data_IF_254236993867
#
_entry.id   IF_254236993867
#
_cell.length_a   1.000
_cell.length_b   1.000
_cell.length_c   1.000
_cell.angle_alpha   90.00
_cell.angle_beta   90.00
_cell.angle_gamma   90.00
#
_symmetry.space_group_name_H-M   'P 1'
#
loop_
_entity.id
_entity.type
_entity.pdbx_description
1 polymer ?
#
# COMPACT_ATOMS: atom_id res chain seq x y z
N UNK A 1 -35.26 27.81 -38.96
CA UNK A 1 -34.34 27.56 -37.48
C UNK A 1 -35.05 26.44 -36.78
N UNK A 2 -34.16 25.46 -37.28
CA UNK A 2 -34.26 23.71 -36.39
C UNK A 2 -32.93 23.33 -36.52
N UNK A 3 -32.20 23.69 -35.49
CA UNK A 3 -31.04 22.80 -35.54
C UNK A 3 -31.13 21.37 -34.59
N UNK A 4 -30.69 20.56 -34.67
CA UNK A 4 -30.21 19.45 -34.41
C UNK A 4 -29.30 19.53 -32.85
N UNK A 5 -30.48 19.32 -32.15
CA UNK A 5 -29.68 19.17 -30.40
C UNK A 5 -29.66 17.77 -30.24
N UNK A 6 -30.22 16.80 -30.51
CA UNK A 6 -30.04 15.90 -30.27
C UNK A 6 -29.03 14.75 -30.03
N UNK A 7 -27.78 15.21 -31.39
CA UNK A 7 -26.61 14.29 -31.26
C UNK A 7 -25.43 14.72 -30.08
N UNK A 8 -25.44 16.44 -30.07
CA UNK A 8 -24.97 16.77 -28.96
C UNK A 8 -24.95 16.25 -27.42
N UNK A 9 -26.35 16.21 -27.45
CA UNK A 9 -26.20 15.81 -25.73
C UNK A 9 -26.11 14.38 -25.32
N UNK A 10 -26.29 13.36 -26.57
CA UNK A 10 -25.66 12.07 -26.39
C UNK A 10 -23.86 11.92 -26.44
N UNK A 11 -23.06 12.66 -26.98
CA UNK A 11 -21.82 13.22 -26.66
C UNK A 11 -21.29 13.46 -26.08
N UNK A 12 -22.43 14.37 -25.00
CA UNK A 12 -22.17 14.92 -23.40
C UNK A 12 -22.08 13.87 -22.88
N UNK A 13 -23.12 13.29 -22.35
CA UNK A 13 -23.29 11.73 -21.87
C UNK A 13 -22.15 11.20 -22.21
N UNK A 14 -21.90 10.15 -22.80
CA UNK A 14 -20.56 9.66 -22.84
C UNK A 14 -19.57 9.99 -22.18
N UNK A 15 -18.96 11.44 -22.55
CA UNK A 15 -17.77 12.02 -21.95
C UNK A 15 -18.20 12.14 -20.14
N UNK A 16 -18.72 12.16 -19.92
CA UNK A 16 -19.42 12.05 -18.31
C UNK A 16 -19.16 11.23 -17.76
N UNK A 17 -19.47 9.92 -18.59
CA UNK A 17 -19.39 8.29 -18.12
C UNK A 17 -18.09 8.20 -18.11
N UNK A 18 -16.60 8.54 -19.14
CA UNK A 18 -15.51 8.45 -19.10
C UNK A 18 -14.57 9.21 -18.34
N UNK A 19 -15.35 10.24 -17.34
CA UNK A 19 -14.75 11.17 -16.70
C UNK A 19 -15.35 11.12 -15.38
N UNK A 20 -15.47 9.65 -14.56
CA UNK A 20 -15.20 9.43 -13.50
C UNK A 20 -14.29 9.08 -13.08
N UNK A 21 -13.26 9.89 -12.55
CA UNK A 21 -12.08 9.89 -11.75
C UNK A 21 -12.40 9.01 -10.54
N UNK A 22 -10.96 7.78 -10.83
CA UNK A 22 -11.41 6.22 -9.97
C UNK A 22 -11.49 6.69 -8.49
N UNK A 23 -12.00 7.22 -8.08
CA UNK A 23 -13.19 7.58 -6.81
C UNK A 23 -12.29 6.94 -5.69
N UNK A 24 -10.97 7.14 -5.17
CA UNK A 24 -10.47 7.02 -3.96
C UNK A 24 -8.82 6.06 -4.34
N UNK A 25 -8.71 6.32 -5.74
CA UNK A 25 -7.12 6.06 -6.11
C UNK A 25 -6.04 7.02 -5.61
N UNK A 26 -5.09 7.13 -5.22
CA UNK A 26 -4.26 8.09 -4.81
C UNK A 26 -2.95 7.80 -5.71
N UNK A 27 -2.36 8.96 -6.06
CA UNK A 27 -0.39 9.06 -6.42
C UNK A 27 0.30 9.23 -5.46
N UNK A 28 1.31 8.27 -4.95
CA UNK A 28 1.94 8.91 -4.33
C UNK A 28 3.77 9.19 -4.79
N UNK A 29 3.74 9.51 -4.71
CA UNK A 29 5.35 9.88 -5.40
C UNK A 29 6.39 10.14 -3.93
N UNK A 30 7.45 9.21 -4.42
CA UNK A 30 8.32 8.53 -3.08
C UNK A 30 9.88 8.42 -3.72
N UNK A 31 10.35 9.96 -4.48
CA UNK A 31 11.35 10.02 -4.82
C UNK A 31 11.05 9.89 -6.47
N UNK A 32 11.94 9.30 -7.08
CA UNK A 32 12.13 8.96 -8.47
C UNK A 32 10.59 8.11 -8.52
N UNK A 33 10.30 7.02 -7.64
CA UNK A 33 9.09 6.07 -7.42
C UNK A 33 7.61 6.72 -7.35
N UNK A 34 7.29 6.27 -8.30
CA UNK A 34 5.43 6.65 -8.87
C UNK A 34 4.64 5.44 -8.44
N UNK A 35 3.79 5.10 -7.67
CA UNK A 35 2.39 3.94 -7.33
C UNK A 35 1.30 5.07 -7.45
N UNK A 36 0.33 3.87 -7.31
CA UNK A 36 -0.87 4.39 -7.71
C UNK A 36 -1.52 3.15 -6.94
N UNK A 37 -2.32 3.82 -5.69
CA UNK A 37 -3.25 3.08 -4.57
C UNK A 37 -4.33 3.84 -3.91
N UNK A 38 -5.12 2.53 -3.89
CA UNK A 38 -6.43 2.96 -3.09
C UNK A 38 -6.42 3.26 -1.48
N UNK A 39 -5.83 4.33 -1.37
CA UNK A 39 -5.66 5.03 -0.02
C UNK A 39 -7.33 4.91 0.66
N UNK A 40 -8.36 5.51 -0.35
CA UNK A 40 -9.62 5.62 0.31
C UNK A 40 -9.97 4.36 0.83
N UNK A 41 -10.16 3.64 -0.01
CA UNK A 41 -10.80 1.75 0.24
C UNK A 41 -9.66 1.67 1.85
N UNK A 42 -8.48 1.71 1.76
CA UNK A 42 -7.45 1.29 3.20
C UNK A 42 -7.95 2.14 3.88
N UNK A 43 -8.51 3.53 4.40
CA UNK A 43 -9.03 4.32 5.04
C UNK A 43 -10.63 3.97 5.57
N UNK A 44 -11.14 3.61 4.74
CA UNK A 44 -12.70 3.12 4.68
C UNK A 44 -13.06 1.79 5.61
N UNK A 45 -11.74 0.55 5.13
CA UNK A 45 -11.41 -0.31 5.70
C UNK A 45 -11.29 0.25 7.57
N UNK A 46 -10.60 0.32 7.22
CA UNK A 46 -9.83 0.62 8.58
C UNK A 46 -10.30 1.30 10.17
N UNK A 47 -12.12 2.79 8.98
CA UNK A 47 -12.38 3.29 10.22
C UNK A 47 -13.17 2.64 10.65
N UNK A 48 -13.95 1.27 9.83
CA UNK A 48 -14.73 -0.26 10.72
C UNK A 48 -14.22 -0.82 11.54
N UNK A 49 -13.24 -0.64 11.78
CA UNK A 49 -12.87 -1.32 13.08
C UNK A 49 -11.43 -0.50 14.06
N UNK A 50 -11.28 0.87 13.78
CA UNK A 50 -10.63 1.46 14.37
C UNK A 50 -10.81 1.73 15.80
N UNK A 51 -12.08 1.91 16.06
CA UNK A 51 -12.75 1.89 17.50
C UNK A 51 -12.60 0.61 18.22
N UNK A 52 -12.27 -0.40 17.93
CA UNK A 52 -12.73 -1.62 18.53
C UNK A 52 -11.03 -1.90 18.96
N UNK A 53 -10.41 -1.52 17.72
CA UNK A 53 -8.75 -1.64 17.95
C UNK A 53 -8.16 -0.78 18.56
N UNK A 54 -8.38 0.62 18.84
CA UNK A 54 -8.02 1.36 19.60
C UNK A 54 -8.52 0.95 21.35
N UNK A 55 -9.57 0.95 21.76
CA UNK A 55 -10.29 0.39 22.65
C UNK A 55 -9.12 -0.55 23.68
N UNK A 56 -8.48 -1.41 22.80
CA UNK A 56 -7.56 -1.91 23.41
C UNK A 56 -6.02 -1.86 23.68
N UNK A 57 -5.86 -0.72 23.21
CA UNK A 57 -4.28 -0.02 23.69
C UNK A 57 -4.96 0.74 25.11
N UNK A 58 -3.66 0.01 26.12
CA UNK A 58 -3.63 0.32 27.38
C UNK A 58 -2.69 0.85 27.41
N UNK A 59 -1.38 1.23 26.43
CA UNK A 59 -0.45 1.75 26.45
C UNK A 59 -0.71 3.23 25.79
N UNK A 60 -0.95 4.47 26.17
CA UNK A 60 -1.87 5.87 25.69
C UNK A 60 -0.60 6.65 25.24
N UNK A 61 0.79 6.41 26.32
CA UNK A 61 1.56 7.44 25.98
C UNK A 61 2.74 7.22 25.14
N UNK A 62 2.79 5.76 24.83
CA UNK A 62 3.66 5.54 23.30
C UNK A 62 3.25 5.88 22.15
N UNK A 63 4.20 6.51 21.13
CA UNK A 63 3.66 6.50 20.03
C UNK A 63 4.95 6.21 19.20
N UNK A 64 4.93 5.14 18.30
CA UNK A 64 5.36 3.89 17.63
C UNK A 64 5.70 5.18 16.30
N UNK A 65 4.87 5.23 15.92
CA UNK A 65 4.67 6.12 14.23
C UNK A 65 4.97 7.65 14.76
N UNK A 66 5.88 8.06 15.30
CA UNK A 66 6.14 9.89 15.44
C UNK A 66 6.18 10.49 14.73
N UNK A 67 5.61 11.57 14.46
CA UNK A 67 4.94 12.45 13.86
C UNK A 67 7.22 13.03 13.02
N UNK A 68 7.42 13.19 14.14
CA UNK A 68 9.08 13.64 13.53
C UNK A 68 9.86 12.88 12.36
N UNK A 69 8.70 11.58 12.14
CA UNK A 69 9.86 10.36 11.38
C UNK A 69 8.55 9.95 10.62
N UNK A 70 8.17 11.80 10.09
CA UNK A 70 6.87 11.06 8.90
C UNK A 70 7.58 10.94 7.14
N UNK A 71 7.07 10.18 6.40
CA UNK A 71 7.58 10.04 5.31
C UNK A 71 7.57 11.71 4.77
N UNK A 72 7.08 12.61 4.61
CA UNK A 72 7.04 13.92 4.66
C UNK A 72 8.56 14.58 4.62
N UNK A 73 9.17 14.62 5.66
CA UNK A 73 10.07 14.72 6.09
C UNK A 73 11.24 14.24 6.04
N UNK A 74 11.09 12.76 5.29
CA UNK A 74 12.29 11.96 5.30
C UNK A 74 12.84 12.48 3.51
N UNK A 75 14.30 12.83 2.96
CA UNK A 75 14.71 12.84 2.00
C UNK A 75 13.80 12.03 0.82
N UNK A 76 13.65 12.67 -0.56
CA UNK A 76 12.60 11.68 -1.56
C UNK A 76 13.23 10.35 -2.10
N UNK A 77 14.83 10.71 -2.13
CA UNK A 77 15.09 9.10 -2.21
C UNK A 77 14.82 8.32 -1.31
N UNK A 78 15.00 8.46 -0.11
CA UNK A 78 14.72 7.45 0.77
C UNK A 78 13.19 6.65 1.51
N UNK A 79 12.54 7.66 0.77
CA UNK A 79 10.96 7.57 1.26
C UNK A 79 10.63 6.44 0.81
N UNK A 80 10.80 5.96 -0.60
CA UNK A 80 10.30 4.62 -1.12
C UNK A 80 11.03 3.31 -0.14
N UNK A 81 12.15 3.49 0.43
CA UNK A 81 12.90 2.41 0.85
C UNK A 81 11.88 2.46 2.02
N UNK A 82 12.13 3.55 3.27
CA UNK A 82 11.10 3.40 4.19
C UNK A 82 9.89 3.56 4.33
N UNK A 83 9.00 3.71 3.45
CA UNK A 83 7.74 3.00 3.11
C UNK A 83 7.60 1.20 3.25
N UNK A 84 8.43 1.05 2.16
CA UNK A 84 8.86 -0.37 2.09
C UNK A 84 9.16 -1.13 3.22
N UNK A 85 10.37 -0.86 4.41
CA UNK A 85 10.24 -1.30 5.41
C UNK A 85 9.25 -1.28 6.36
N UNK A 86 8.56 -0.30 6.31
CA UNK A 86 7.18 0.41 7.21
C UNK A 86 6.24 -1.16 6.73
N UNK A 87 5.95 -1.35 5.62
CA UNK A 87 4.73 -1.97 5.19
C UNK A 87 5.56 -3.66 5.35
N UNK A 88 6.61 -3.93 5.43
CA UNK A 88 7.69 -5.14 5.73
C UNK A 88 7.16 -5.46 7.39
N UNK A 89 7.25 -4.58 8.02
CA UNK A 89 7.41 -4.76 9.69
C UNK A 89 5.55 -5.04 9.68
N UNK A 90 4.74 -4.26 9.34
CA UNK A 90 3.18 -4.37 9.29
C UNK A 90 2.85 -5.84 8.79
N UNK A 91 3.40 -6.20 7.70
CA UNK A 91 2.69 -7.46 6.70
C UNK A 91 3.51 -8.82 7.95
N UNK A 92 4.64 -8.59 8.29
CA UNK A 92 5.36 -9.89 8.51
C UNK A 92 5.42 -9.79 10.13
N UNK A 93 4.95 -8.60 10.89
CA UNK A 93 5.07 -8.53 12.13
C UNK A 93 2.98 -8.27 12.90
N UNK A 94 2.57 -7.27 12.32
CA UNK A 94 1.44 -6.79 12.95
C UNK A 94 0.25 -7.23 12.75
N UNK A 95 0.45 -7.73 11.41
CA UNK A 95 -1.29 -8.39 10.92
C UNK A 95 -0.91 -10.03 10.80
N UNK A 96 0.51 -10.63 10.92
CA UNK A 96 0.55 -11.65 11.33
C UNK A 96 -0.03 -12.26 13.14
N UNK A 97 0.24 -11.04 13.90
CA UNK A 97 0.30 -11.34 15.27
C UNK A 97 -0.87 -10.64 16.16
N UNK A 98 -1.56 -10.26 14.88
CA UNK A 98 -3.16 -9.93 15.64
C UNK A 98 -4.16 -10.43 15.17
N UNK A 99 -4.80 -11.16 16.27
CA UNK A 99 -5.68 -12.17 15.97
C UNK A 99 -6.50 -12.00 16.67
N UNK A 100 -7.40 -11.39 16.52
CA UNK A 100 -8.98 -11.09 17.33
C UNK A 100 -10.09 -12.14 17.06
N UNK A 101 -10.69 -12.12 18.03
CA UNK A 101 -11.86 -13.54 18.33
C UNK A 101 -13.16 -13.32 17.55
N UNK A 102 -13.34 -11.74 17.62
CA UNK A 102 -14.04 -11.29 16.56
C UNK A 102 -14.03 -11.38 15.39
N UNK A 103 -15.12 -12.33 14.60
CA UNK A 103 -14.62 -12.88 12.89
C UNK A 103 -14.35 -11.95 12.06
N UNK A 104 -15.73 -10.76 11.91
CA UNK A 104 -16.00 -9.48 11.44
C UNK A 104 -14.45 -8.43 11.55
N UNK A 105 -14.09 -8.16 12.92
CA UNK A 105 -12.84 -7.56 13.02
C UNK A 105 -11.72 -8.41 12.33
N UNK A 106 -10.98 -9.78 12.06
CA UNK A 106 -10.16 -10.73 11.43
C UNK A 106 -10.17 -10.23 9.97
N UNK A 107 -11.36 -10.68 9.55
CA UNK A 107 -11.93 -10.42 7.83
C UNK A 107 -11.42 -8.93 7.87
N UNK A 108 -11.79 -8.01 8.41
CA UNK A 108 -11.18 -6.33 8.02
C UNK A 108 -9.90 -6.13 7.99
N UNK A 109 -9.27 -6.91 9.19
CA UNK A 109 -7.90 -6.93 9.44
C UNK A 109 -6.76 -7.51 7.94
N UNK A 110 -7.61 -8.69 7.53
CA UNK A 110 -6.80 -9.32 6.73
C UNK A 110 -6.93 -8.76 5.74
N UNK A 111 -8.10 -7.71 5.05
CA UNK A 111 -8.16 -7.16 3.74
C UNK A 111 -7.74 -5.65 4.01
N UNK A 112 -7.50 -5.81 5.33
CA UNK A 112 -5.90 -4.58 5.16
C UNK A 112 -4.47 -4.51 4.73
N UNK A 113 -4.47 -5.96 5.58
CA UNK A 113 -3.10 -6.59 4.74
C UNK A 113 -2.65 -6.81 3.81
N UNK A 114 -4.14 -7.99 3.00
CA UNK A 114 -3.84 -7.62 1.76
C UNK A 114 -3.46 -6.45 0.66
N UNK A 115 -4.40 -5.18 0.92
CA UNK A 115 -4.46 -4.07 0.21
C UNK A 115 -2.90 -3.20 0.68
N UNK A 116 -2.58 -3.36 1.96
CA UNK A 116 -0.66 -3.11 2.05
C UNK A 116 0.17 -4.30 1.60
N UNK A 117 -0.14 -5.44 1.53
CA UNK A 117 0.65 -5.93 0.46
C UNK A 117 0.51 -6.08 -0.82
N UNK A 118 -0.77 -4.84 -1.68
CA UNK A 118 -0.28 -4.74 -3.14
C UNK A 118 0.37 -3.56 -3.34
N UNK A 119 0.19 -2.98 -2.29
CA UNK A 119 1.35 -1.57 -2.04
C UNK A 119 2.64 -2.02 -1.72
N UNK A 120 3.50 -3.25 -0.74
CA UNK A 120 4.27 -3.21 -0.49
C UNK A 120 5.42 -3.94 -2.49
N UNK A 121 3.98 -4.72 -2.67
CA UNK A 121 5.01 -4.98 -4.40
C UNK A 121 5.06 -3.97 -4.97
N UNK A 122 4.20 -3.09 -5.43
CA UNK A 122 4.43 -2.06 -6.27
C UNK A 122 5.87 -1.10 -5.96
N UNK A 123 6.30 -1.13 -4.53
CA UNK A 123 7.26 -0.79 -4.35
C UNK A 123 8.29 -1.41 -4.04
N UNK A 124 7.80 -2.54 -4.43
CA UNK A 124 9.29 -3.54 -4.91
C UNK A 124 9.82 -3.34 -6.29
N UNK A 125 8.96 -3.03 -7.44
CA UNK A 125 9.56 -2.38 -8.10
C UNK A 125 10.27 -0.96 -8.43
N UNK A 126 10.22 -0.57 -7.38
CA UNK A 126 10.75 0.69 -7.33
C UNK A 126 12.34 0.75 -6.49
N UNK A 127 12.97 -0.68 -6.50
CA UNK A 127 14.09 -0.42 -5.34
C UNK A 127 15.24 -0.12 -6.28
N UNK A 128 15.83 0.00 -5.64
CA UNK A 128 17.40 1.06 -6.39
C UNK A 128 18.11 -0.52 -6.80
N UNK A 129 18.60 -0.21 -8.04
CA UNK A 129 19.36 -1.46 -8.39
C UNK A 129 20.46 -1.80 -7.53
N UNK A 130 21.34 -1.03 -6.63
CA UNK A 130 22.26 -1.75 -6.10
C UNK A 130 21.64 -2.35 -4.73
N UNK A 131 20.09 -1.96 -4.40
CA UNK A 131 19.70 -2.57 -3.08
C UNK A 131 18.95 -4.19 -3.96
N UNK A 132 18.66 -4.15 -5.22
CA UNK A 132 18.50 -5.85 -5.64
C UNK A 132 19.93 -6.77 -5.69
N UNK A 133 20.73 -5.58 -6.10
CA UNK A 133 22.19 -5.88 -6.23
C UNK A 133 22.73 -7.01 -5.21
N UNK A 134 22.41 -6.12 -4.07
CA UNK A 134 23.04 -6.72 -2.09
C UNK A 134 22.08 -7.90 -2.27
N UNK A 135 20.64 -7.62 -2.15
CA UNK A 135 19.94 -8.76 -2.34
C UNK A 135 20.31 -10.04 -2.92
N UNK A 136 20.37 -10.38 -4.16
CA UNK A 136 20.91 -11.48 -5.25
C UNK A 136 22.50 -11.89 -4.28
N UNK A 137 23.29 -11.00 -4.16
CA UNK A 137 24.39 -11.66 -3.51
C UNK A 137 24.08 -12.13 -2.28
N UNK A 138 23.42 -12.25 -1.38
CA UNK A 138 23.10 -12.02 -0.27
C UNK A 138 22.64 -13.95 -0.22
N UNK A 139 21.44 -13.79 -1.56
CA UNK A 139 20.97 -15.48 -1.96
C UNK A 139 21.94 -16.33 -2.67
N UNK A 140 23.62 -16.32 -2.73
CA UNK A 140 24.08 -16.69 -3.50
C UNK A 140 23.97 -17.85 -2.82
N UNK A 141 23.97 -18.48 -1.49
CA UNK A 141 23.59 -19.45 -0.88
C UNK A 141 22.31 -20.49 -1.00
N UNK A 142 21.54 -19.86 -1.28
CA UNK A 142 20.44 -20.71 -2.03
C UNK A 142 20.45 -21.15 -3.70
N UNK A 143 21.26 -20.32 -4.18
CA UNK A 143 21.56 -20.66 -5.72
C UNK A 143 22.37 -21.96 -5.89
N UNK A 144 23.79 -21.74 -4.58
CA UNK A 144 24.92 -22.78 -5.22
C UNK A 144 23.87 -24.16 -4.40
N UNK A 145 22.98 -23.89 -3.10
CA UNK A 145 22.07 -25.18 -3.17
C UNK A 145 21.71 -25.63 -4.09
N UNK A 146 20.67 -24.66 -5.15
CA UNK A 146 19.91 -25.25 -6.32
C UNK A 146 20.46 -26.05 -7.54
N UNK A 147 22.34 -25.64 -7.60
CA UNK A 147 22.96 -26.10 -8.56
C UNK A 147 23.15 -27.84 -7.84
N UNK A 148 23.69 -27.65 -6.68
CA UNK A 148 24.10 -28.83 -6.48
C UNK A 148 22.89 -30.68 -6.43
N UNK A 149 21.75 -29.58 -6.04
CA UNK A 149 20.67 -30.29 -6.12
C UNK A 149 19.97 -31.18 -7.66
N UNK A 150 20.59 -29.91 -8.76
CA UNK A 150 20.70 -30.33 -10.33
C UNK A 150 21.25 -31.39 -10.77
N UNK A 151 22.49 -31.96 -9.79
CA UNK A 151 23.52 -32.55 -10.11
C UNK A 151 23.07 -34.29 -9.70
#
# INVERSE_FOLDING_TARGET
MRGSGLPLCLLSAVFYLFWTPSAGLKTLHLGSCVITTNLQGIRSGFSEIRDSVQAKDEIIDVRILRKTQSLQGTKPADQCCLLHHILRLYLDRVFKNYQPPDHHIFRKVSRLANSLLTIKKDLRLCLPPQAVVVKALGELDILLQWMEEAD
#
